data_IF_844364779008
#
_entry.id   IF_844364779008
#
_cell.length_a   1.000
_cell.length_b   1.000
_cell.length_c   1.000
_cell.angle_alpha   90.00
_cell.angle_beta   90.00
_cell.angle_gamma   90.00
#
_symmetry.space_group_name_H-M   'P 1'
#
loop_
_entity.id
_entity.type
_entity.pdbx_description
1 polymer ?
#
# COMPACT_ATOMS: atom_id res chain seq x y z
N UNK A 1 -22.54 -3.91 -35.06
CA UNK A 1 -21.30 -2.94 -34.42
C UNK A 1 -21.29 -3.10 -33.00
N UNK A 2 -20.82 -4.15 -32.30
CA UNK A 2 -21.24 -3.63 -30.77
C UNK A 2 -19.94 -4.53 -29.64
N UNK A 3 -18.95 -4.58 -30.49
CA UNK A 3 -17.32 -5.25 -30.17
C UNK A 3 -16.74 -4.63 -29.38
N UNK A 4 -16.77 -2.88 -29.78
CA UNK A 4 -15.44 -1.99 -29.85
C UNK A 4 -15.61 -1.10 -28.29
N UNK A 5 -16.58 -1.19 -27.61
CA UNK A 5 -16.87 -1.00 -26.14
C UNK A 5 -15.67 -1.47 -24.96
N UNK A 6 -16.23 -2.48 -25.11
CA UNK A 6 -15.09 -3.74 -23.65
C UNK A 6 -13.34 -4.03 -23.82
N UNK A 7 -12.77 -3.40 -25.15
CA UNK A 7 -11.56 -3.13 -25.69
C UNK A 7 -10.44 -2.42 -24.53
N UNK A 8 -11.04 -1.41 -24.72
CA UNK A 8 -10.44 -0.07 -24.22
C UNK A 8 -10.22 -0.25 -22.71
N UNK A 9 -10.80 -0.94 -21.70
CA UNK A 9 -10.83 -0.78 -20.27
C UNK A 9 -9.17 -1.48 -19.82
N UNK A 10 -8.79 -2.36 -20.43
CA UNK A 10 -6.98 -2.25 -20.35
C UNK A 10 -6.56 -1.80 -20.07
N UNK A 11 -6.79 -0.33 -19.90
CA UNK A 11 -5.32 0.65 -19.77
C UNK A 11 -4.73 0.61 -18.63
N UNK A 12 -3.27 -0.28 -18.84
CA UNK A 12 -2.78 -1.02 -18.20
C UNK A 12 -2.59 0.31 -16.86
N UNK A 13 -3.24 0.07 -15.52
CA UNK A 13 -3.23 1.15 -14.53
C UNK A 13 -1.80 0.90 -13.79
N UNK A 14 -0.83 0.97 -13.72
CA UNK A 14 0.41 0.70 -13.13
C UNK A 14 0.57 1.50 -11.97
N UNK A 15 0.34 1.30 -11.11
CA UNK A 15 0.76 2.01 -9.80
C UNK A 15 2.77 2.06 -9.85
N UNK A 16 3.11 3.70 -9.42
CA UNK A 16 4.20 3.11 -9.25
C UNK A 16 4.44 2.25 -8.36
N UNK A 17 6.09 2.05 -8.21
CA UNK A 17 6.07 1.00 -7.33
C UNK A 17 6.60 1.52 -5.79
N UNK A 18 7.02 2.99 -6.26
CA UNK A 18 6.92 3.85 -4.90
C UNK A 18 5.52 4.10 -4.61
N UNK A 19 4.17 3.79 -4.97
CA UNK A 19 2.95 4.37 -4.67
C UNK A 19 2.10 3.04 -4.06
N UNK A 20 2.67 1.66 -4.72
CA UNK A 20 2.38 0.89 -4.10
C UNK A 20 2.96 0.69 -2.69
N UNK A 21 4.50 1.02 -2.50
CA UNK A 21 5.04 0.45 -1.22
C UNK A 21 4.50 1.41 0.25
N UNK A 22 4.25 2.83 -0.49
CA UNK A 22 3.66 3.52 0.52
C UNK A 22 2.16 3.25 1.01
N UNK A 23 1.48 2.39 0.22
CA UNK A 23 -0.19 2.27 0.41
C UNK A 23 0.27 0.94 1.41
N UNK A 24 0.92 0.30 1.34
CA UNK A 24 1.32 -1.06 2.03
C UNK A 24 2.08 -0.70 3.79
N UNK A 25 2.65 0.39 3.30
CA UNK A 25 3.07 1.00 4.70
C UNK A 25 2.25 1.64 5.06
N UNK A 26 1.19 2.05 4.92
CA UNK A 26 0.22 2.74 5.38
C UNK A 26 -0.98 1.71 6.03
N UNK A 27 -1.45 0.68 5.21
CA UNK A 27 -2.25 -0.32 5.56
C UNK A 27 -1.65 -1.03 7.10
N UNK A 28 -0.19 -1.42 6.83
CA UNK A 28 0.31 -2.27 7.64
C UNK A 28 0.76 -1.39 9.06
N UNK A 29 0.70 0.34 9.11
CA UNK A 29 0.55 0.92 10.13
C UNK A 29 -0.74 1.41 11.16
N UNK A 30 -2.02 0.99 9.54
CA UNK A 30 -3.19 1.41 10.28
C UNK A 30 -3.47 -0.24 11.09
N UNK A 31 -2.93 -1.42 10.61
CA UNK A 31 -3.15 -2.81 11.17
C UNK A 31 -2.50 -2.70 12.95
N UNK A 32 -1.30 -2.35 13.03
CA UNK A 32 -0.56 -1.85 13.92
C UNK A 32 -1.78 -1.53 14.87
N UNK A 33 -1.84 -0.22 14.52
CA UNK A 33 -2.63 0.61 15.46
C UNK A 33 -4.23 0.20 15.77
N UNK A 34 -5.14 -0.79 15.09
CA UNK A 34 -6.21 -1.61 15.32
C UNK A 34 -5.78 -3.04 15.71
N UNK A 35 -5.27 -3.58 15.54
CA UNK A 35 -5.04 -5.09 15.89
C UNK A 35 -3.63 -5.25 17.08
N UNK A 36 -2.87 -4.19 17.50
CA UNK A 36 -1.96 -4.42 18.24
C UNK A 36 -0.61 -5.51 17.86
N UNK A 37 -0.78 -5.45 16.03
CA UNK A 37 0.21 -6.30 15.44
C UNK A 37 1.65 -5.98 15.68
N UNK A 38 2.84 -6.78 15.56
CA UNK A 38 4.27 -6.07 15.82
C UNK A 38 4.39 -6.08 14.69
N UNK A 39 5.59 -4.97 14.64
CA UNK A 39 6.38 -4.46 13.13
C UNK A 39 6.77 -5.61 12.48
N UNK A 40 7.06 -6.78 12.95
CA UNK A 40 8.11 -7.59 12.16
C UNK A 40 6.76 -8.84 11.55
N UNK A 41 5.81 -8.26 11.98
CA UNK A 41 4.42 -9.16 11.41
C UNK A 41 4.02 -8.95 10.55
N UNK A 42 3.53 -7.29 10.47
CA UNK A 42 3.12 -6.53 9.41
C UNK A 42 4.30 -6.24 8.31
N UNK A 43 5.36 -6.01 8.68
CA UNK A 43 6.37 -6.63 7.79
C UNK A 43 6.29 -7.44 6.57
N UNK A 44 6.44 -8.42 7.44
CA UNK A 44 5.96 -9.79 6.69
C UNK A 44 4.51 -10.22 6.07
N UNK A 45 3.69 -9.96 6.28
CA UNK A 45 2.85 -9.88 5.58
C UNK A 45 2.63 -8.91 4.36
N UNK A 46 2.75 -7.72 4.57
CA UNK A 46 2.87 -6.88 3.30
C UNK A 46 3.65 -6.89 2.68
N UNK A 47 5.04 -7.66 2.56
CA UNK A 47 6.27 -7.79 2.22
C UNK A 47 6.84 -6.53 1.74
N UNK A 48 6.96 -5.48 2.75
CA UNK A 48 7.89 -4.15 3.17
C UNK A 48 8.74 -4.71 4.25
N UNK A 49 9.65 -3.46 3.60
CA UNK A 49 10.51 -3.28 4.52
C UNK A 49 10.58 -2.65 6.04
N UNK A 50 10.91 -2.55 6.94
CA UNK A 50 11.31 -1.87 8.44
C UNK A 50 11.37 -0.32 7.84
N UNK A 51 12.30 -0.49 7.60
CA UNK A 51 12.58 0.79 6.35
C UNK A 51 12.16 1.85 5.78
N UNK A 52 11.25 0.67 5.24
CA UNK A 52 9.84 1.75 4.01
C UNK A 52 9.11 1.94 5.08
N UNK A 53 8.76 1.17 6.04
CA UNK A 53 7.44 1.60 7.40
C UNK A 53 7.91 3.02 8.24
N UNK A 54 9.27 3.08 8.44
CA UNK A 54 10.10 4.19 9.17
C UNK A 54 9.81 5.47 8.47
N UNK A 55 10.40 5.04 7.12
CA UNK A 55 9.96 6.70 5.79
C UNK A 55 9.20 7.23 5.75
N UNK A 56 7.65 6.24 5.56
CA UNK A 56 6.45 6.60 5.80
C UNK A 56 5.78 6.99 7.30
N UNK A 57 6.49 6.51 8.28
CA UNK A 57 5.54 6.56 9.42
C UNK A 57 4.80 7.97 9.79
N UNK A 58 6.12 9.27 9.34
CA UNK A 58 5.62 10.52 9.37
C UNK A 58 4.38 11.36 9.45
N UNK A 59 4.37 10.73 7.63
CA UNK A 59 3.80 11.23 6.46
C UNK A 59 2.10 10.66 7.13
N UNK A 60 1.99 9.20 7.49
CA UNK A 60 0.96 8.69 8.32
C UNK A 60 0.63 9.51 9.55
N UNK A 61 1.27 9.54 10.72
CA UNK A 61 0.81 10.35 11.40
C UNK A 61 0.51 11.79 11.43
N UNK A 62 0.47 12.16 10.49
CA UNK A 62 -0.16 13.47 9.92
C UNK A 62 -1.73 13.42 9.36
N UNK A 63 -2.02 12.73 9.14
CA UNK A 63 -3.35 11.90 8.26
C UNK A 63 -4.41 11.53 9.16
N UNK A 64 -3.50 10.67 10.24
CA UNK A 64 -4.90 10.45 11.33
C UNK A 64 -5.04 10.92 12.62
#
# INVERSE_FOLDING_TARGET
MKEELTTKMHSEFSVSVNTDIKHKCFCALKDMQMFSYSLEYVCNIYKISKYDIEKYSSEFNKTV
#
